data_IF_182917201923
#
_entry.id   IF_182917201923
#
_cell.length_a   1.000
_cell.length_b   1.000
_cell.length_c   1.000
_cell.angle_alpha   90.00
_cell.angle_beta   90.00
_cell.angle_gamma   90.00
#
_symmetry.space_group_name_H-M   'P 1'
#
loop_
_entity.id
_entity.type
_entity.pdbx_description
1 polymer ?
#
# COMPACT_ATOMS: atom_id res chain seq x y z
N UNK A 1 0.99 11.80 -7.60
CA UNK A 1 1.01 11.12 -6.29
C UNK A 1 0.24 9.63 -5.98
N UNK A 2 0.64 9.17 -5.06
CA UNK A 2 0.56 8.07 -4.13
C UNK A 2 -1.40 8.07 -3.77
N UNK A 3 -1.43 9.31 -3.35
CA UNK A 3 -2.88 9.54 -3.23
C UNK A 3 -3.38 9.27 -4.19
N UNK A 4 -2.94 9.85 -5.16
CA UNK A 4 -3.96 10.25 -6.35
C UNK A 4 -3.83 8.77 -6.91
N UNK A 5 -3.50 8.13 -6.80
CA UNK A 5 -3.13 6.42 -7.66
C UNK A 5 -4.20 5.77 -6.79
N UNK A 6 -3.90 5.75 -5.24
CA UNK A 6 -4.98 5.35 -4.40
C UNK A 6 -6.28 5.44 -4.23
N UNK A 7 -6.68 6.72 -4.48
CA UNK A 7 -7.99 7.48 -4.84
C UNK A 7 -8.55 6.91 -6.08
N UNK A 8 -7.72 6.65 -6.73
CA UNK A 8 -8.49 6.20 -8.47
C UNK A 8 -8.93 4.74 -8.01
N UNK A 9 -7.73 3.51 -7.09
CA UNK A 9 -8.00 2.63 -6.93
C UNK A 9 -9.32 2.33 -6.18
N UNK A 10 -9.73 3.16 -5.03
CA UNK A 10 -10.79 3.86 -4.19
C UNK A 10 -12.02 4.19 -5.55
N UNK A 11 -11.99 4.58 -6.36
CA UNK A 11 -13.15 5.17 -7.55
C UNK A 11 -13.20 3.91 -8.12
N UNK A 12 -12.32 3.20 -7.87
CA UNK A 12 -12.70 1.54 -8.72
C UNK A 12 -13.46 0.39 -8.03
N UNK A 13 -13.76 1.02 -6.64
CA UNK A 13 -14.45 0.16 -5.84
C UNK A 13 -13.48 -0.48 -5.05
N UNK A 14 -12.28 -0.90 -4.95
CA UNK A 14 -11.17 -1.19 -3.83
C UNK A 14 -11.42 -0.53 -2.93
N UNK A 15 -11.44 -1.35 -1.44
CA UNK A 15 -11.45 -1.07 -0.39
C UNK A 15 -10.10 -1.46 0.76
N UNK A 16 -9.96 -2.39 0.25
CA UNK A 16 -9.06 -3.06 0.42
C UNK A 16 -7.53 -3.18 0.32
N UNK A 17 -6.53 -2.32 0.05
CA UNK A 17 -5.41 -1.90 -1.16
C UNK A 17 -3.78 -2.17 -0.33
N UNK A 18 -3.17 -3.02 -0.95
CA UNK A 18 -1.77 -3.57 0.17
C UNK A 18 -1.15 -2.70 -1.15
N UNK A 19 -0.08 -1.70 0.08
CA UNK A 19 1.05 -1.10 -0.23
C UNK A 19 2.37 -1.58 -0.33
N UNK A 20 3.48 -2.28 -1.11
CA UNK A 20 4.66 -2.28 -1.32
C UNK A 20 5.46 -1.43 -0.60
N UNK A 21 5.74 -1.04 0.23
CA UNK A 21 7.09 0.29 0.61
C UNK A 21 8.10 0.45 0.11
N UNK A 22 9.36 1.15 -0.11
CA UNK A 22 10.69 1.02 -0.69
C UNK A 22 11.41 1.21 0.83
N UNK A 23 12.43 0.90 0.89
CA UNK A 23 13.36 1.18 2.13
C UNK A 23 13.13 2.38 3.42
N UNK A 24 12.90 1.76 4.47
CA UNK A 24 12.33 3.08 5.40
C UNK A 24 13.43 3.84 5.90
N UNK A 25 12.46 5.16 6.18
CA UNK A 25 13.49 5.82 6.30
C UNK A 25 14.05 7.13 5.31
N UNK A 26 14.22 6.23 4.10
CA UNK A 26 14.01 7.00 2.75
C UNK A 26 13.01 8.38 3.05
N UNK A 27 13.14 9.57 2.98
CA UNK A 27 12.05 10.74 2.57
C UNK A 27 11.25 10.08 1.65
N UNK A 28 11.31 9.80 0.60
CA UNK A 28 10.17 9.25 -0.78
C UNK A 28 9.63 8.23 -0.24
N UNK A 29 10.18 6.73 0.72
CA UNK A 29 8.83 6.18 1.09
C UNK A 29 8.27 6.62 1.88
N UNK A 30 8.64 7.44 3.19
CA UNK A 30 7.64 8.27 3.98
C UNK A 30 6.58 9.05 3.24
N UNK A 31 7.33 9.76 2.11
CA UNK A 31 5.92 10.35 1.63
C UNK A 31 4.92 9.77 0.95
N UNK A 32 5.75 8.86 0.08
CA UNK A 32 4.58 7.63 -0.39
C UNK A 32 3.37 7.30 0.63
N UNK A 33 4.22 6.90 1.81
CA UNK A 33 3.14 6.02 2.59
C UNK A 33 2.16 6.88 3.79
N UNK A 34 2.64 8.15 3.69
CA UNK A 34 1.63 9.46 3.98
C UNK A 34 0.70 9.66 2.85
N UNK A 35 1.16 9.55 1.82
CA UNK A 35 -0.18 9.70 0.77
C UNK A 35 -1.01 8.37 0.61
N UNK A 36 -0.86 8.01 0.80
CA UNK A 36 -1.39 6.74 0.93
C UNK A 36 -2.43 6.54 2.27
N UNK A 37 -2.21 6.61 3.35
CA UNK A 37 -2.96 7.28 4.53
C UNK A 37 -3.76 8.16 4.51
N UNK A 38 -3.31 8.98 3.90
CA UNK A 38 -4.00 10.61 3.24
C UNK A 38 -5.33 10.04 2.23
N UNK A 39 -4.69 9.04 1.19
CA UNK A 39 -6.07 8.89 0.41
C UNK A 39 -6.80 8.05 1.20
N UNK A 40 -6.59 6.81 1.98
CA UNK A 40 -8.06 5.90 2.58
C UNK A 40 -8.66 7.09 3.46
N UNK A 41 -7.67 7.43 4.42
CA UNK A 41 -8.25 8.58 5.63
C UNK A 41 -9.42 9.68 4.46
N UNK A 42 -9.52 10.15 3.52
CA UNK A 42 -10.29 10.89 2.57
C UNK A 42 -11.48 10.02 2.62
N UNK A 43 -11.51 8.94 2.24
CA UNK A 43 -12.24 7.99 1.62
C UNK A 43 -13.58 7.32 2.76
N UNK A 44 -12.37 7.61 4.26
CA UNK A 44 -13.35 7.04 5.41
C UNK A 44 -12.85 5.17 5.53
N UNK A 45 -11.38 5.10 4.75
CA UNK A 45 -10.96 4.10 4.54
C UNK A 45 -10.30 3.62 6.21
N UNK A 46 -10.30 2.76 6.44
CA UNK A 46 -9.50 2.58 7.89
C UNK A 46 -7.67 1.76 7.43
N UNK A 47 -6.72 2.40 8.05
CA UNK A 47 -5.43 1.94 7.69
C UNK A 47 -4.89 0.76 8.49
N UNK A 48 -4.52 -0.50 7.62
CA UNK A 48 -4.37 -1.34 8.08
C UNK A 48 -2.95 -1.84 8.02
N UNK A 49 -1.91 -1.83 8.86
CA UNK A 49 -0.80 -2.26 8.96
C UNK A 49 -0.31 -3.43 8.34
N UNK A 50 -1.14 -4.52 8.08
CA UNK A 50 -0.90 -5.76 7.75
C UNK A 50 -0.82 -5.78 5.81
N UNK A 51 -1.51 -4.41 5.36
CA UNK A 51 -1.33 -3.89 4.27
C UNK A 51 -0.14 -3.15 3.62
N UNK A 52 0.89 -2.78 4.56
CA UNK A 52 1.78 -2.04 4.30
C UNK A 52 3.25 -3.30 4.59
N UNK A 53 3.91 -3.43 3.56
CA UNK A 53 5.04 -4.40 3.40
C UNK A 53 6.20 -3.74 2.72
N UNK A 54 7.15 -4.27 3.49
CA UNK A 54 8.59 -3.28 3.32
C UNK A 54 8.78 -4.36 1.78
N UNK A 55 9.21 -3.71 0.45
CA UNK A 55 9.64 -4.32 -0.35
C UNK A 55 11.45 -3.70 -0.95
N UNK A 56 11.70 -2.69 0.01
CA UNK A 56 13.17 -2.85 0.35
C UNK A 56 13.77 -1.82 -1.02
N UNK A 57 12.97 -1.33 -1.83
CA UNK A 57 13.15 -0.98 -3.60
C UNK A 57 14.03 -2.20 -3.99
N UNK A 58 13.39 -3.33 -3.91
CA UNK A 58 14.50 -4.58 -5.03
C UNK A 58 13.22 -5.76 -5.35
N UNK A 59 13.05 -5.79 -6.37
CA UNK A 59 12.49 -6.77 -6.91
C UNK A 59 12.31 -8.15 -6.42
N UNK A 60 13.38 -8.63 -5.65
CA UNK A 60 12.85 -10.27 -5.05
C UNK A 60 12.34 -9.84 -3.87
N UNK A 61 13.03 -9.22 -2.83
CA UNK A 61 11.94 -8.52 -1.66
C UNK A 61 10.59 -8.12 -1.97
N UNK A 62 10.02 -7.12 -3.18
CA UNK A 62 8.95 -7.01 -2.99
C UNK A 62 8.13 -7.80 -3.99
N UNK A 63 8.56 -9.07 -4.65
CA UNK A 63 7.70 -10.34 -4.82
C UNK A 63 7.38 -11.24 -3.25
N UNK A 64 8.65 -11.06 -2.67
CA UNK A 64 8.00 -11.50 -1.92
C UNK A 64 7.35 -11.04 -0.91
N UNK A 65 6.74 -9.49 -0.91
CA UNK A 65 6.23 -8.56 -0.10
C UNK A 65 4.44 -8.80 -0.90
N UNK A 66 4.63 -9.27 -2.29
CA UNK A 66 3.29 -9.07 -3.05
C UNK A 66 2.85 -10.58 -2.04
N UNK A 67 3.36 -11.44 -2.30
CA UNK A 67 3.35 -13.35 -2.08
C UNK A 67 2.96 -13.10 -0.51
N UNK A 68 3.49 -12.17 0.14
CA UNK A 68 2.54 -11.51 1.52
C UNK A 68 1.61 -11.64 1.62
N UNK A 69 1.29 -10.37 1.35
CA UNK A 69 -0.27 -9.89 1.00
C UNK A 69 -1.31 -10.43 -0.06
N UNK A 70 -0.76 -11.40 -0.94
CA UNK A 70 -1.99 -12.06 -1.52
C UNK A 70 -2.17 -13.40 -0.83
N UNK A 71 -1.38 -13.86 0.24
CA UNK A 71 -1.35 -15.00 1.04
C UNK A 71 -2.08 -14.79 2.77
N UNK A 72 -2.42 -13.44 2.44
CA UNK A 72 -3.34 -12.98 4.24
C UNK A 72 -4.57 -13.70 4.07
N UNK A 73 -5.27 -14.43 5.54
CA UNK A 73 -6.55 -14.67 5.08
C UNK A 73 -7.66 -13.86 4.51
N UNK A 74 -7.67 -12.52 4.61
CA UNK A 74 -8.37 -11.66 3.29
C UNK A 74 -7.42 -10.47 2.94
N UNK A 75 -6.91 -10.90 1.63
CA UNK A 75 -6.20 -10.46 0.63
C UNK A 75 -6.73 -9.50 0.48
N UNK A 76 -5.81 -8.29 0.07
CA UNK A 76 -6.15 -7.15 -0.58
C UNK A 76 -6.59 -7.26 -1.91
N UNK A 77 -7.67 -6.38 -2.42
CA UNK A 77 -8.13 -6.52 -3.96
C UNK A 77 -7.40 -6.03 -5.07
N UNK A 78 -6.56 -4.66 -4.61
CA UNK A 78 -5.30 -4.11 -5.39
C UNK A 78 -4.05 -3.60 -4.84
N UNK A 79 -3.06 -3.51 -4.89
CA UNK A 79 -1.31 -3.59 -4.76
C UNK A 79 -0.81 -2.49 -5.39
#
# INVERSE_FOLDING_TARGET
STRELVAHLIGHGHRRIGMIAGHRGLSTTEERIEGYRQALANAGLAFDDALLVDGESNSESARLAAQQLLGLRAPPSAI
#
